data_IF_149115090429
#
_entry.id   IF_149115090429
#
_cell.length_a   1.000
_cell.length_b   1.000
_cell.length_c   1.000
_cell.angle_alpha   90.00
_cell.angle_beta   90.00
_cell.angle_gamma   90.00
#
_symmetry.space_group_name_H-M   'P 1'
#
loop_
_entity.id
_entity.type
_entity.pdbx_description
1 polymer ?
#
# COMPACT_ATOMS: atom_id res chain seq x y z
N UNK A 1 -15.85 11.61 -0.90
CA UNK A 1 -16.30 11.15 -2.24
C UNK A 1 -15.51 10.28 -2.82
N UNK A 2 -15.96 8.95 -2.69
CA UNK A 2 -15.34 7.92 -3.68
C UNK A 2 -15.16 7.72 -5.00
N UNK A 3 -14.51 8.12 -5.81
CA UNK A 3 -14.84 7.80 -7.27
C UNK A 3 -14.23 6.18 -8.42
N UNK A 4 -15.27 6.12 -8.40
CA UNK A 4 -15.42 4.79 -9.02
C UNK A 4 -14.75 4.73 -10.72
N UNK A 5 -14.63 3.48 -11.49
CA UNK A 5 -14.28 3.52 -12.45
C UNK A 5 -15.20 4.03 -13.24
N UNK A 6 -16.44 3.88 -13.35
CA UNK A 6 -17.79 4.33 -14.16
C UNK A 6 -17.80 5.43 -14.18
N UNK A 7 -17.44 6.13 -13.25
CA UNK A 7 -16.94 7.91 -12.67
C UNK A 7 -15.81 8.03 -13.47
N UNK A 8 -14.53 7.05 -13.44
CA UNK A 8 -13.64 7.33 -14.15
C UNK A 8 -13.62 7.23 -15.89
N UNK A 9 -14.59 6.81 -16.55
CA UNK A 9 -15.07 6.28 -18.11
C UNK A 9 -15.57 7.38 -18.48
N UNK A 10 -16.33 8.52 -17.38
CA UNK A 10 -17.30 9.52 -17.39
C UNK A 10 -16.42 10.63 -17.70
N UNK A 11 -15.09 10.76 -16.99
CA UNK A 11 -14.08 11.73 -17.26
C UNK A 11 -14.02 12.47 -16.28
N UNK A 12 -14.68 11.89 -14.86
CA UNK A 12 -14.02 12.62 -13.20
C UNK A 12 -12.94 11.99 -12.75
N UNK A 13 -12.34 12.71 -12.62
CA UNK A 13 -10.72 13.08 -12.25
C UNK A 13 -10.64 12.73 -10.34
N UNK A 14 -10.16 11.89 -9.59
CA UNK A 14 -10.04 12.06 -7.77
C UNK A 14 -9.02 12.91 -7.97
N UNK A 15 -9.10 13.72 -6.76
CA UNK A 15 -7.93 14.43 -6.12
C UNK A 15 -7.08 13.22 -5.37
N UNK A 16 -7.61 12.48 -4.55
CA UNK A 16 -6.47 11.42 -4.42
C UNK A 16 -6.17 9.92 -5.21
N UNK A 17 -5.41 9.91 -5.20
CA UNK A 17 -5.39 8.15 -5.62
C UNK A 17 -4.88 7.51 -4.04
N UNK A 18 -5.55 6.89 -3.67
CA UNK A 18 -5.26 6.09 -2.07
C UNK A 18 -5.22 4.63 -1.99
N UNK A 19 -3.32 4.05 -2.92
CA UNK A 19 -3.11 3.01 -2.76
C UNK A 19 -2.24 2.11 -1.74
N UNK A 20 -1.39 0.65 -2.22
CA UNK A 20 -1.11 0.04 -1.63
C UNK A 20 -1.38 -1.20 -1.06
N UNK A 21 -0.08 -1.95 -1.17
CA UNK A 21 -0.23 -3.51 -0.55
C UNK A 21 -1.28 -3.40 0.84
N UNK A 22 -2.26 -3.66 0.72
CA UNK A 22 -2.70 -3.65 2.15
C UNK A 22 -3.53 -5.13 2.45
N UNK A 23 -3.55 -6.14 1.25
CA UNK A 23 -4.12 -7.16 1.27
C UNK A 23 -3.77 -8.36 2.31
N UNK A 24 -4.27 -9.21 3.27
CA UNK A 24 -3.60 -10.06 3.97
C UNK A 24 -3.56 -11.09 3.20
N UNK A 25 -2.81 -12.19 2.74
CA UNK A 25 -2.70 -13.56 2.38
C UNK A 25 -3.54 -14.03 3.59
N UNK A 26 -4.72 -14.55 3.00
CA UNK A 26 -5.53 -15.97 4.22
C UNK A 26 -5.52 -17.10 3.87
N UNK A 27 -5.45 -18.25 4.59
CA UNK A 27 -5.37 -19.69 4.28
C UNK A 27 -6.47 -19.67 2.77
N UNK A 28 -7.75 -19.30 2.69
CA UNK A 28 -8.82 -19.02 1.47
C UNK A 28 -8.67 -18.39 0.13
N UNK A 29 -7.27 -17.79 0.66
CA UNK A 29 -7.12 -16.30 -0.49
C UNK A 29 -6.50 -15.46 0.52
N UNK A 30 -6.81 -14.17 -0.27
CA UNK A 30 -6.24 -12.71 0.44
C UNK A 30 -8.17 -11.74 0.86
N UNK A 31 -7.47 -11.28 1.98
CA UNK A 31 -8.39 -10.94 3.01
C UNK A 31 -8.14 -9.39 2.68
N UNK A 32 -8.95 -8.34 2.63
CA UNK A 32 -9.02 -6.51 2.42
C UNK A 32 -8.91 -6.43 4.05
N UNK A 33 -7.72 -5.16 3.51
CA UNK A 33 -7.14 -5.14 5.02
C UNK A 33 -7.86 -3.37 5.26
N UNK A 34 -8.71 -3.49 6.70
CA UNK A 34 -9.57 -2.23 6.97
C UNK A 34 -8.43 -1.15 7.44
N UNK A 35 -7.01 -1.27 7.49
CA UNK A 35 -6.16 -0.25 7.87
C UNK A 35 -6.26 1.12 7.01
N UNK A 36 -6.94 1.21 5.86
CA UNK A 36 -7.42 2.33 4.96
C UNK A 36 -8.79 2.86 5.40
N UNK A 37 -10.18 2.49 5.88
CA UNK A 37 -11.28 2.88 6.31
C UNK A 37 -11.02 4.07 7.12
N UNK A 38 -10.11 4.19 8.27
CA UNK A 38 -10.00 5.74 8.90
C UNK A 38 -9.87 6.23 7.40
N UNK A 39 -8.59 6.72 6.74
CA UNK A 39 -8.56 7.84 5.75
C UNK A 39 -9.36 8.13 5.14
N UNK A 40 -10.12 6.61 4.41
CA UNK A 40 -11.43 6.91 3.33
C UNK A 40 -12.66 7.70 4.52
N UNK A 41 -13.02 7.36 5.40
CA UNK A 41 -14.02 8.16 6.40
C UNK A 41 -13.55 9.68 6.56
N UNK A 42 -12.16 9.81 7.26
CA UNK A 42 -11.84 11.10 6.87
C UNK A 42 -11.53 11.92 5.66
N UNK A 43 -11.70 11.39 4.77
CA UNK A 43 -11.59 11.98 3.40
C UNK A 43 -13.26 12.27 2.67
N UNK A 44 -14.05 11.34 3.38
CA UNK A 44 -15.40 11.70 2.94
C UNK A 44 -16.34 12.99 3.68
N UNK A 45 -15.92 12.66 5.17
CA UNK A 45 -16.20 13.76 6.09
C UNK A 45 -15.45 15.37 5.45
N UNK A 46 -14.89 15.25 4.71
CA UNK A 46 -13.80 16.65 4.13
C UNK A 46 -14.70 16.63 3.13
N UNK A 47 -15.55 16.03 2.34
CA UNK A 47 -15.63 15.77 0.78
C UNK A 47 -14.70 16.43 -0.15
N UNK A 48 -13.14 15.15 0.04
CA UNK A 48 -12.56 15.31 -1.09
C UNK A 48 -12.67 13.97 -2.02
N UNK A 49 -12.58 14.11 -3.18
CA UNK A 49 -12.91 12.90 -3.73
C UNK A 49 -11.20 12.26 -4.26
N UNK A 50 -11.65 10.93 -3.77
CA UNK A 50 -10.48 9.69 -3.90
C UNK A 50 -10.99 8.43 -4.88
N UNK A 51 -9.72 8.14 -5.57
CA UNK A 51 -10.15 6.62 -6.13
C UNK A 51 -8.90 5.83 -5.25
N UNK A 52 -9.67 4.61 -4.41
CA UNK A 52 -9.38 3.93 -3.82
C UNK A 52 -9.34 2.22 -4.53
N UNK A 53 -8.64 1.49 -4.64
CA UNK A 53 -8.95 0.55 -5.51
C UNK A 53 -9.94 -0.50 -4.48
N UNK A 54 -9.82 -1.07 -3.41
CA UNK A 54 -9.68 -1.82 -2.45
C UNK A 54 -10.61 -1.57 -1.78
N UNK A 55 -11.46 -0.53 -1.67
CA UNK A 55 -12.19 -0.05 -0.63
C UNK A 55 -13.95 -0.28 -1.22
N UNK A 56 -13.89 -0.97 -2.79
CA UNK A 56 -15.61 -0.87 -3.59
C UNK A 56 -15.42 -1.97 -4.69
N UNK A 57 -15.73 -2.74 -4.63
CA UNK A 57 -15.91 -3.73 -6.25
C UNK A 57 -15.40 -2.68 -7.33
N UNK A 58 -16.68 -1.59 -7.56
CA UNK A 58 -16.23 -0.33 -8.35
C UNK A 58 -15.37 0.03 -8.64
N UNK A 59 -14.45 0.34 -8.25
CA UNK A 59 -13.14 1.20 -8.08
C UNK A 59 -12.44 -0.10 -8.70
N UNK A 60 -12.55 -1.48 -9.10
CA UNK A 60 -11.46 -2.21 -9.38
C UNK A 60 -11.72 -2.56 -11.12
N UNK A 61 -13.14 -1.77 -11.60
CA UNK A 61 -13.93 -1.77 -13.04
C UNK A 61 -13.68 -3.05 -13.62
N UNK A 62 -13.81 -4.57 -12.39
CA UNK A 62 -14.05 -5.95 -12.82
C UNK A 62 -14.06 -7.03 -12.20
N UNK A 63 -14.80 -7.66 -12.00
CA UNK A 63 -15.00 -8.75 -10.90
C UNK A 63 -12.69 -9.18 -10.30
N UNK A 64 -12.63 -8.48 -9.29
CA UNK A 64 -11.57 -8.59 -8.51
C UNK A 64 -10.25 -10.28 -9.11
N UNK A 65 -9.96 -9.93 -10.11
CA UNK A 65 -8.73 -10.86 -10.82
C UNK A 65 -7.25 -10.10 -10.28
N UNK A 66 -6.73 -11.01 -9.36
CA UNK A 66 -5.51 -11.08 -8.73
C UNK A 66 -4.02 -10.81 -9.59
N UNK A 67 -3.30 -9.41 -9.22
CA UNK A 67 -2.49 -8.82 -10.38
C UNK A 67 -2.41 -8.47 -11.41
N UNK A 68 -3.55 -7.61 -11.61
CA UNK A 68 -3.84 -7.33 -13.22
C UNK A 68 -4.46 -5.64 -12.48
N UNK A 69 -3.45 -4.88 -12.40
CA UNK A 69 -4.71 -3.37 -12.54
C UNK A 69 -5.52 -2.79 -12.97
N UNK A 70 -6.34 -2.78 -12.92
CA UNK A 70 -7.58 -1.88 -13.96
C UNK A 70 -6.67 -1.36 -14.99
N UNK A 71 -6.96 -0.67 -16.04
CA UNK A 71 -6.98 0.54 -16.75
C UNK A 71 -7.54 1.55 -16.11
N UNK A 72 -8.67 1.62 -15.22
CA UNK A 72 -8.93 3.02 -14.59
C UNK A 72 -7.96 3.11 -13.60
N UNK A 73 -7.84 2.24 -12.43
CA UNK A 73 -6.59 2.42 -11.86
C UNK A 73 -5.45 2.91 -11.71
N UNK A 74 -4.92 2.47 -13.11
CA UNK A 74 -3.54 3.16 -13.59
C UNK A 74 -3.72 4.57 -13.40
N UNK A 75 -4.88 4.57 -14.67
CA UNK A 75 -5.15 6.07 -14.78
C UNK A 75 -6.00 7.01 -13.73
N UNK A 76 -6.70 6.55 -12.86
CA UNK A 76 -6.60 7.36 -11.66
C UNK A 76 -5.48 7.61 -10.69
N UNK A 77 -4.40 6.85 -10.79
CA UNK A 77 -3.23 7.02 -10.48
C UNK A 77 -2.14 7.89 -10.77
N UNK A 78 -2.15 8.17 -11.90
CA UNK A 78 -1.69 9.20 -13.50
C UNK A 78 -2.20 10.57 -13.07
N UNK A 79 -3.53 10.68 -12.49
CA UNK A 79 -4.27 12.07 -12.81
C UNK A 79 -4.73 12.51 -11.97
N UNK A 80 -4.31 11.78 -10.58
CA UNK A 80 -4.45 12.14 -9.09
C UNK A 80 -3.65 13.47 -8.99
N UNK A 81 -4.14 14.64 -8.21
CA UNK A 81 -3.23 15.27 -7.95
C UNK A 81 -2.13 14.90 -6.60
N UNK A 82 -2.59 13.75 -5.53
CA UNK A 82 -1.79 13.35 -4.81
C UNK A 82 -1.84 11.58 -4.67
N UNK A 83 -0.75 10.84 -4.49
CA UNK A 83 -0.89 9.89 -4.12
C UNK A 83 -0.81 9.24 -2.69
N UNK A 84 -1.40 8.69 -2.01
CA UNK A 84 -0.92 7.95 -0.71
C UNK A 84 -1.24 6.88 -0.67
N UNK A 85 -0.50 5.68 -0.25
CA UNK A 85 0.42 4.33 -0.68
C UNK A 85 0.45 4.10 1.11
N UNK A 86 -0.59 3.25 1.52
CA UNK A 86 -0.25 2.18 2.47
C UNK A 86 0.55 1.20 2.36
N UNK A 87 1.55 1.14 3.65
CA UNK A 87 2.33 -0.05 3.78
C UNK A 87 2.32 -0.55 4.94
N UNK A 88 1.74 -1.81 5.79
CA UNK A 88 1.26 -2.20 6.58
C UNK A 88 2.85 -3.22 7.14
N UNK A 89 2.76 -3.14 8.55
CA UNK A 89 4.05 -4.48 8.69
C UNK A 89 4.00 -5.90 8.05
N UNK A 90 2.49 -6.37 7.96
CA UNK A 90 1.74 -7.53 6.84
C UNK A 90 1.78 -7.82 6.05
N UNK A 91 1.89 -6.98 4.86
CA UNK A 91 2.58 -7.51 3.65
C UNK A 91 3.91 -7.17 3.01
N UNK A 92 4.23 -7.69 1.92
CA UNK A 92 5.34 -7.08 1.67
C UNK A 92 5.30 -6.06 0.59
N UNK A 93 4.39 -5.57 0.46
CA UNK A 93 4.30 -4.16 -0.73
C UNK A 93 5.35 -4.00 -1.87
N UNK A 94 5.82 -5.22 -2.39
CA UNK A 94 6.29 -5.04 -3.74
C UNK A 94 6.24 -4.63 -4.99
N UNK A 95 4.60 -4.69 -5.42
CA UNK A 95 3.97 -3.64 -6.45
C UNK A 95 3.77 -2.59 -5.88
N UNK A 96 3.38 -2.04 -4.78
CA UNK A 96 2.72 -1.02 -4.15
C UNK A 96 4.70 0.21 -3.97
N UNK A 97 5.82 -1.07 -3.97
CA UNK A 97 7.21 -0.43 -3.54
C UNK A 97 7.23 0.36 -5.40
N UNK A 98 7.11 -0.69 -6.45
CA UNK A 98 7.15 0.01 -7.72
C UNK A 98 6.52 0.72 -8.06
N UNK A 99 5.24 1.11 -7.85
CA UNK A 99 4.56 2.13 -8.04
C UNK A 99 4.95 3.54 -7.50
N UNK A 100 5.41 3.51 -5.84
CA UNK A 100 5.93 4.85 -5.56
C UNK A 100 7.66 4.91 -6.43
N UNK A 101 8.14 4.19 -6.23
CA UNK A 101 9.35 4.62 -7.73
C UNK A 101 8.91 4.75 -9.07
N UNK A 102 7.88 4.31 -9.85
CA UNK A 102 7.44 4.86 -10.96
C UNK A 102 6.83 6.63 -10.56
N UNK A 103 6.10 7.01 -9.63
CA UNK A 103 5.61 8.00 -9.30
C UNK A 103 6.70 8.86 -8.84
N UNK A 104 8.05 8.55 -8.52
CA UNK A 104 8.97 8.92 -7.95
C UNK A 104 10.04 9.81 -9.44
N UNK A 105 10.26 8.20 -10.19
CA UNK A 105 10.79 8.87 -11.00
C UNK A 105 10.03 10.01 -12.47
N UNK A 106 8.57 9.53 -12.19
CA UNK A 106 7.27 10.98 -12.89
C UNK A 106 7.37 12.22 -11.85
N UNK A 107 8.21 12.24 -11.22
CA UNK A 107 7.99 13.74 -10.21
C UNK A 107 6.86 14.15 -9.56
N UNK A 108 6.04 12.54 -9.23
CA UNK A 108 4.92 12.70 -8.73
C UNK A 108 4.64 12.92 -7.52
N UNK A 109 3.91 14.25 -6.44
CA UNK A 109 4.20 13.78 -5.21
C UNK A 109 3.16 12.56 -4.78
N UNK A 110 4.12 11.99 -3.71
CA UNK A 110 2.96 10.80 -2.70
C UNK A 110 3.63 11.08 -1.19
N UNK A 111 2.69 10.24 -0.74
CA UNK A 111 2.37 9.92 0.44
C UNK A 111 2.68 8.57 0.72
N UNK A 112 3.90 8.15 1.55
CA UNK A 112 4.38 6.83 1.89
C UNK A 112 3.91 6.60 3.50
N UNK A 113 2.57 6.38 3.62
CA UNK A 113 2.56 5.78 5.68
C UNK A 113 2.69 4.19 5.32
N UNK A 114 3.42 4.50 6.11
CA UNK A 114 3.54 3.17 7.34
C UNK A 114 2.40 3.01 8.25
N UNK A 115 1.56 2.57 7.99
CA UNK A 115 0.96 2.46 8.95
C UNK A 115 0.87 0.82 9.84
N UNK A 116 1.22 1.48 11.29
CA UNK A 116 1.43 0.28 12.10
C UNK A 116 3.44 0.60 12.17
N UNK A 117 3.76 1.17 11.58
CA UNK A 117 5.61 1.12 11.29
C UNK A 117 6.31 0.84 10.63
N UNK A 118 7.12 0.74 10.10
CA UNK A 118 7.92 0.76 8.85
C UNK A 118 8.54 -0.74 9.17
N UNK A 119 8.38 -1.87 10.02
CA UNK A 119 8.90 -2.68 9.88
C UNK A 119 8.58 -4.00 9.22
N UNK A 120 8.74 -5.37 8.99
CA UNK A 120 7.62 -6.21 8.44
C UNK A 120 7.96 -7.35 9.20
N UNK A 121 6.00 -8.03 10.07
CA UNK A 121 6.09 -8.81 10.11
C UNK A 121 4.60 -9.23 10.28
N UNK A 122 5.03 -10.23 9.02
CA UNK A 122 3.65 -11.31 8.36
C UNK A 122 2.90 -11.73 9.31
N UNK A 123 1.36 -11.87 9.28
CA UNK A 123 0.77 -12.66 10.10
C UNK A 123 1.42 -14.19 10.03
N UNK A 124 1.16 -14.83 11.29
CA UNK A 124 1.80 -16.16 11.72
C UNK A 124 3.46 -16.14 11.45
N UNK A 125 3.92 -15.60 11.17
CA UNK A 125 5.04 -15.72 10.81
C UNK A 125 6.04 -14.76 12.04
N UNK A 126 5.18 -13.70 12.42
CA UNK A 126 6.72 -13.10 13.19
C UNK A 126 7.52 -12.16 13.10
N UNK A 127 8.53 -11.92 13.71
CA UNK A 127 9.47 -11.29 13.45
C UNK A 127 10.48 -12.58 12.88
N UNK A 128 11.52 -11.61 11.86
CA UNK A 128 12.43 -12.66 11.20
C UNK A 128 12.97 -13.66 12.24
N UNK A 129 13.81 -12.59 13.26
CA UNK A 129 14.36 -13.14 14.58
C UNK A 129 13.67 -14.72 15.30
N UNK A 130 12.67 -14.44 15.95
CA UNK A 130 11.66 -15.78 16.23
C UNK A 130 11.62 -16.40 15.32
N UNK A 131 11.20 -16.21 13.59
CA UNK A 131 11.19 -17.50 13.36
C UNK A 131 12.23 -18.19 12.58
N UNK A 132 13.59 -17.53 12.30
CA UNK A 132 14.87 -18.31 12.51
C UNK A 132 15.13 -19.17 13.82
N UNK A 133 14.40 -19.10 14.57
CA UNK A 133 14.56 -20.04 15.72
C UNK A 133 13.52 -21.05 16.24
N UNK A 134 12.32 -20.84 14.79
CA UNK A 134 11.12 -21.83 14.96
C UNK A 134 11.61 -22.91 14.83
N UNK A 135 12.44 -23.70 15.65
CA UNK A 135 12.71 -25.49 14.86
C UNK A 135 11.62 -26.48 15.09
N UNK A 136 10.36 -26.05 15.59
CA UNK A 136 8.90 -26.92 15.47
C UNK A 136 8.79 -26.50 13.97
N UNK A 137 8.38 -25.38 13.31
CA UNK A 137 7.99 -24.94 12.16
C UNK A 137 8.50 -25.57 10.93
N UNK A 138 9.97 -25.72 11.35
CA UNK A 138 10.81 -25.62 10.29
C UNK A 138 11.29 -27.37 10.43
N UNK A 139 10.52 -28.18 11.10
CA UNK A 139 10.71 -30.28 11.42
C UNK A 139 8.91 -29.62 10.38
N UNK A 140 7.95 -29.07 10.68
CA UNK A 140 6.92 -29.39 10.18
C UNK A 140 6.66 -29.11 8.65
N UNK A 141 7.17 -28.16 7.74
CA UNK A 141 6.94 -27.18 6.68
C UNK A 141 8.52 -27.95 6.06
N UNK A 142 9.20 -28.58 6.24
CA UNK A 142 10.76 -28.92 5.84
C UNK A 142 11.74 -27.87 5.62
N UNK A 143 13.03 -28.52 5.67
CA UNK A 143 13.89 -27.18 5.42
C UNK A 143 13.78 -26.61 4.04
N UNK A 144 13.42 -26.63 2.81
CA UNK A 144 13.77 -26.05 1.61
C UNK A 144 12.70 -25.16 1.77
N UNK A 145 11.29 -25.32 2.07
CA UNK A 145 10.22 -24.33 2.53
C UNK A 145 10.74 -23.43 3.51
N UNK A 146 11.22 -23.44 4.76
CA UNK A 146 11.47 -22.94 5.64
C UNK A 146 12.63 -21.94 5.59
N UNK A 147 13.51 -22.22 4.40
CA UNK A 147 14.48 -21.22 3.71
C UNK A 147 13.83 -20.46 2.60
N UNK A 148 13.21 -20.69 1.94
CA UNK A 148 12.26 -20.11 0.93
C UNK A 148 11.41 -18.79 1.65
N UNK A 149 10.77 -19.16 2.92
CA UNK A 149 10.23 -18.53 3.77
C UNK A 149 11.09 -17.63 4.50
N UNK A 150 12.21 -18.14 4.67
CA UNK A 150 13.29 -16.94 5.69
C UNK A 150 13.47 -15.77 4.39
N UNK A 151 13.78 -16.19 2.98
CA UNK A 151 14.29 -15.41 1.98
C UNK A 151 13.02 -14.08 1.84
N UNK A 152 12.15 -15.05 1.92
CA UNK A 152 10.46 -14.23 1.54
C UNK A 152 10.67 -13.11 2.59
N UNK A 153 10.72 -13.42 3.96
CA UNK A 153 10.99 -12.01 4.63
C UNK A 153 12.01 -11.31 4.84
N UNK A 154 13.49 -11.71 4.35
CA UNK A 154 14.46 -10.84 4.59
C UNK A 154 14.29 -10.29 3.13
N UNK A 155 13.81 -10.40 2.15
CA UNK A 155 13.37 -9.41 0.75
C UNK A 155 12.28 -8.33 1.27
N UNK A 156 11.57 -8.96 1.75
CA UNK A 156 10.25 -7.71 2.54
C UNK A 156 11.07 -6.36 3.40
N UNK A 157 11.82 -7.07 4.57
CA UNK A 157 12.54 -6.42 5.15
C UNK A 157 13.87 -5.31 4.55
N UNK A 158 14.10 -5.80 3.25
CA UNK A 158 15.13 -5.09 3.03
C UNK A 158 14.67 -3.96 2.05
N UNK A 159 13.57 -4.60 1.06
CA UNK A 159 12.54 -3.33 0.20
C UNK A 159 12.07 -2.56 0.85
N UNK A 160 11.30 -2.43 2.51
CA UNK A 160 11.12 -1.57 3.06
C UNK A 160 12.50 -0.59 3.84
N UNK A 161 13.50 -0.52 3.96
CA UNK A 161 14.61 -0.37 4.37
C UNK A 161 15.05 0.68 3.42
N UNK A 162 15.33 0.14 2.64
CA UNK A 162 15.87 0.52 0.81
C UNK A 162 15.08 1.42 0.53
N UNK A 163 13.89 1.32 0.67
CA UNK A 163 12.46 2.76 0.14
C UNK A 163 12.88 3.80 1.09
N UNK A 164 12.92 3.67 2.03
CA UNK A 164 13.09 4.86 2.97
C UNK A 164 14.87 5.41 2.92
N UNK A 165 15.45 4.82 2.47
CA UNK A 165 17.00 5.32 2.03
C UNK A 165 17.21 5.60 1.02
N UNK A 166 16.50 5.10 -0.09
CA UNK A 166 16.48 5.62 -1.58
C UNK A 166 16.06 6.98 -1.94
N UNK A 167 14.46 7.13 -1.24
CA UNK A 167 13.88 8.33 -1.59
C UNK A 167 14.04 9.64 -0.02
N UNK A 168 14.86 9.10 0.96
CA UNK A 168 14.92 10.26 1.78
C UNK A 168 15.21 11.71 1.31
N UNK A 169 15.83 12.02 0.10
CA UNK A 169 16.68 13.03 -0.24
C UNK A 169 15.22 13.68 -1.69
N UNK A 170 14.07 12.86 -1.97
CA UNK A 170 13.22 13.02 -3.01
C UNK A 170 12.29 13.87 -2.22
N UNK A 171 12.31 15.09 -2.85
CA UNK A 171 11.24 15.72 -2.45
C UNK A 171 9.68 15.76 -3.19
N UNK A 172 9.74 14.71 -3.37
CA UNK A 172 8.22 14.51 -4.12
C UNK A 172 7.23 13.24 -2.87
N UNK A 173 9.08 12.68 -2.45
CA UNK A 173 8.20 11.47 -1.53
C UNK A 173 7.96 11.91 0.22
N UNK A 174 7.06 11.86 0.90
CA UNK A 174 6.35 11.86 2.16
C UNK A 174 6.61 11.01 2.80
N UNK A 175 7.15 10.83 4.07
CA UNK A 175 6.86 9.36 4.63
C UNK A 175 6.11 10.00 6.00
N UNK A 176 5.19 9.40 6.15
CA UNK A 176 4.20 9.03 7.29
C UNK A 176 4.36 8.08 8.08
N UNK A 177 3.64 8.24 9.03
CA UNK A 177 4.00 6.91 10.28
C UNK A 177 3.00 7.07 11.23
N UNK A 178 2.27 8.21 11.12
CA UNK A 178 0.75 8.19 11.96
C UNK A 178 -0.70 8.66 10.82
N UNK A 179 -1.55 8.23 11.12
CA UNK A 179 -2.69 8.88 10.44
C UNK A 179 -2.81 9.99 10.67
N UNK A 180 -2.26 11.27 11.17
CA UNK A 180 -2.40 12.43 11.26
C UNK A 180 -1.33 13.19 11.01
N UNK A 181 0.06 12.70 11.12
CA UNK A 181 0.91 12.90 9.92
C UNK A 181 0.49 12.83 8.58
N UNK A 182 -0.39 11.96 8.11
CA UNK A 182 -1.29 11.64 6.72
C UNK A 182 -2.16 13.04 6.51
N UNK A 183 -3.11 12.97 6.99
CA UNK A 183 -4.51 14.12 7.21
C UNK A 183 -3.20 16.07 7.10
N UNK A 184 -2.07 15.88 8.15
CA UNK A 184 -1.94 16.86 7.90
C UNK A 184 -0.92 17.30 7.02
N UNK A 185 -0.37 16.54 6.23
CA UNK A 185 0.69 16.09 5.12
C UNK A 185 -0.49 16.35 4.13
N UNK A 186 -1.65 15.63 3.65
CA UNK A 186 -2.90 16.03 2.74
C UNK A 186 -3.33 17.55 2.61
N UNK A 187 -3.69 18.03 3.90
CA UNK A 187 -4.16 19.04 4.25
C UNK A 187 -3.04 20.30 3.91
N UNK A 188 -1.95 19.99 4.00
CA UNK A 188 -0.77 21.18 3.79
C UNK A 188 -0.70 21.28 2.24
N UNK A 189 -0.65 19.88 1.67
CA UNK A 189 -0.17 20.02 0.18
C UNK A 189 -1.43 20.28 -0.46
N UNK A 190 -2.89 20.12 -0.51
CA UNK A 190 -4.29 20.27 -0.91
C UNK A 190 -4.70 22.11 -1.25
N UNK A 191 -4.46 22.64 0.44
CA UNK A 191 -4.84 23.82 0.66
C UNK A 191 -3.71 24.84 -0.28
N UNK A 192 -2.74 24.50 -1.35
CA UNK A 192 -2.15 25.48 -1.83
C UNK A 192 -2.58 25.31 -3.21
#
# INVERSE_FOLDING_TARGET
>A
MLVTSEMMEDGIVPLLFTGGACNIQGINGPIRNPGRDLLAQWLDQNSWSYFDPQIHSSTHGRDYVWGIDGPQEKKARELAKLRVYEITPTTIAAITILEIMDDMRCHRRSIIWFNKGNFFSPIGLGERDQLQQNTRLRTQVGEMVFQHLLAYINAGRQLRNELVSMLQHDHNAIFAYTLDEVKAAITAILSR
#
